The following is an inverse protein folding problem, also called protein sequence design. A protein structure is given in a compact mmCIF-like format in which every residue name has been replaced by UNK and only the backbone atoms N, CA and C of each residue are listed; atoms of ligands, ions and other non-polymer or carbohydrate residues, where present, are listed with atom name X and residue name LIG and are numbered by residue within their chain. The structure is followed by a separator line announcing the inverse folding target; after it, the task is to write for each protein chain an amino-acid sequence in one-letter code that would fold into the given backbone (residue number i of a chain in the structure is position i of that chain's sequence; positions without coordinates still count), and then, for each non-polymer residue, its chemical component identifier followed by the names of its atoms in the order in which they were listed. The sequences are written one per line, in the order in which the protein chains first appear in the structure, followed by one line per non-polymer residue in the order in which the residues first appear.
data_IF_829260197690
#
_entry.id   IF_829260197690
#
_cell.length_a   1.000
_cell.length_b   1.000
_cell.length_c   1.000
_cell.angle_alpha   90.00
_cell.angle_beta   90.00
_cell.angle_gamma   90.00
#
_symmetry.space_group_name_H-M   'P 1'
#
loop_
_entity.id
_entity.type
_entity.pdbx_description
1 polymer ?
#
# COMPACT_ATOMS: atom_id res chain seq x y z
N UNK A 1 -0.60 17.05 5.77
CA UNK A 1 -1.33 16.00 6.48
C UNK A 1 -1.46 14.97 5.65
N UNK A 2 -0.94 13.95 6.33
CA UNK A 2 -0.37 12.59 5.97
C UNK A 2 -2.08 10.98 6.45
N UNK A 3 -2.00 10.19 5.38
CA UNK A 3 -2.87 8.80 5.70
C UNK A 3 -1.97 8.17 5.41
N UNK A 4 -2.63 6.85 6.47
CA UNK A 4 -1.91 5.67 6.18
C UNK A 4 -3.03 4.76 5.50
N UNK A 5 -3.06 3.80 4.63
CA UNK A 5 -4.05 3.12 4.11
C UNK A 5 -3.86 1.45 4.45
N UNK A 6 -5.06 1.31 5.13
CA UNK A 6 -4.91 0.18 5.82
C UNK A 6 -4.97 -1.28 4.74
N UNK A 7 -4.81 -2.96 4.91
CA UNK A 7 -5.59 -3.24 4.30
C UNK A 7 -6.63 -3.79 3.61
N UNK A 8 -7.66 -3.65 4.92
CA UNK A 8 -9.12 -3.60 4.62
C UNK A 8 -9.23 -2.57 3.59
N UNK A 9 -8.95 -1.87 3.31
CA UNK A 9 -9.69 -0.73 2.62
C UNK A 9 -9.02 -1.35 1.14
N UNK A 10 -7.68 -1.52 0.63
CA UNK A 10 -6.87 -1.42 -0.17
C UNK A 10 -7.62 -3.17 -0.65
N UNK A 11 -7.88 -4.01 -0.28
CA UNK A 11 -8.86 -5.53 -0.19
C UNK A 11 -10.67 -4.98 -0.80
N UNK A 12 -11.09 -4.29 -0.06
CA UNK A 12 -12.27 -3.93 -0.39
C UNK A 12 -12.49 -3.12 -1.60
N UNK A 13 -11.47 -1.82 -2.25
CA UNK A 13 -11.43 -1.85 -3.30
C UNK A 13 -11.37 -2.82 -4.37
N UNK A 14 -10.55 -3.44 -4.38
CA UNK A 14 -10.51 -4.62 -4.78
C UNK A 14 -11.50 -5.80 -5.75
N UNK A 15 -11.99 -6.44 -3.84
CA UNK A 15 -12.88 -7.04 -4.14
C UNK A 15 -14.44 -6.14 -4.44
N UNK A 16 -15.15 -6.33 -5.66
CA UNK A 16 -16.48 -6.05 -5.93
C UNK A 16 -17.56 -6.59 -5.26
N UNK A 17 -17.21 -7.80 -4.72
CA UNK A 17 -18.46 -8.39 -4.43
C UNK A 17 -18.24 -8.50 -3.08
N UNK A 18 -17.35 -7.16 -2.09
CA UNK A 18 -17.62 -6.90 -1.05
C UNK A 18 -18.46 -5.93 -0.56
N UNK A 19 -19.19 -5.88 0.64
CA UNK A 19 -20.07 -5.47 1.07
C UNK A 19 -19.48 -3.81 1.36
N UNK A 20 -18.30 -3.75 1.70
CA UNK A 20 -17.42 -2.45 1.44
C UNK A 20 -16.96 -1.78 0.51
N UNK A 21 -16.96 -2.40 -0.78
CA UNK A 21 -16.48 -1.71 -1.95
C UNK A 21 -16.82 -0.11 -2.52
N UNK A 22 -17.99 0.15 -2.39
CA UNK A 22 -18.34 1.27 -2.78
C UNK A 22 -17.59 2.21 -2.01
N UNK A 23 -17.87 2.34 -0.51
CA UNK A 23 -17.23 3.02 0.12
C UNK A 23 -15.55 2.95 0.54
N UNK A 24 -14.84 1.92 -0.20
CA UNK A 24 -13.73 1.51 -0.06
C UNK A 24 -13.12 2.51 -1.31
N UNK A 25 -13.74 2.02 -2.49
CA UNK A 25 -13.35 3.31 -4.22
C UNK A 25 -13.68 4.35 -3.77
N UNK A 26 -14.59 4.88 -2.69
CA UNK A 26 -14.87 6.54 -2.42
C UNK A 26 -13.37 7.15 -1.72
N UNK A 27 -13.08 6.28 -0.69
CA UNK A 27 -12.03 6.52 -0.41
C UNK A 27 -10.72 6.56 -0.59
N UNK A 28 -10.57 5.56 -1.59
CA UNK A 28 -9.60 5.40 -2.27
C UNK A 28 -9.11 6.86 -3.17
N UNK A 29 -10.53 7.35 -3.73
CA UNK A 29 -10.52 8.30 -4.77
C UNK A 29 -10.03 9.30 -4.36
N UNK A 30 -10.70 10.18 -2.52
CA UNK A 30 -10.20 11.00 -2.16
C UNK A 30 -8.74 10.66 -2.10
N UNK A 31 -7.95 9.67 -1.31
CA UNK A 31 -6.88 9.77 -1.55
C UNK A 31 -5.76 9.91 -3.14
N UNK A 32 -6.24 9.46 -4.09
CA UNK A 32 -5.69 9.41 -5.82
C UNK A 32 -5.52 10.96 -5.69
N UNK A 33 -6.74 11.64 -5.47
CA UNK A 33 -7.04 13.65 -5.94
C UNK A 33 -6.33 14.22 -4.82
N UNK A 34 -5.28 13.52 -3.59
CA UNK A 34 -4.66 14.13 -2.65
C UNK A 34 -5.42 14.49 -1.75
N UNK A 35 -6.50 14.76 -1.61
CA UNK A 35 -7.53 15.31 -0.55
C UNK A 35 -7.45 15.10 1.34
N UNK A 36 -6.57 13.48 1.36
CA UNK A 36 -6.49 13.32 1.99
C UNK A 36 -4.93 13.80 2.57
N UNK A 37 -3.66 14.21 1.95
CA UNK A 37 -2.75 14.90 1.82
C UNK A 37 -1.78 13.48 1.57
N UNK A 38 -0.73 13.42 1.83
CA UNK A 38 0.01 12.51 1.50
C UNK A 38 -0.10 10.81 2.31
N UNK A 39 -0.47 9.65 1.28
CA UNK A 39 -0.50 8.51 1.18
C UNK A 39 0.47 8.07 1.72
N UNK A 40 0.45 7.00 2.59
CA UNK A 40 1.71 5.85 3.02
C UNK A 40 1.10 4.39 3.00
N UNK A 41 1.79 3.12 2.79
CA UNK A 41 1.71 1.63 2.99
C UNK A 41 2.83 1.45 3.74
N UNK A 42 2.60 0.50 4.65
CA UNK A 42 3.87 -0.01 5.24
C UNK A 42 4.25 -1.17 4.31
N UNK A 43 5.39 -2.01 4.40
CA UNK A 43 5.93 -3.09 3.94
C UNK A 43 4.91 -4.01 4.57
N UNK A 44 4.26 -4.44 5.85
CA UNK A 44 3.43 -4.87 6.28
C UNK A 44 2.21 -5.43 5.72
N UNK A 45 1.74 -3.93 5.40
CA UNK A 45 0.52 -3.93 5.08
C UNK A 45 0.73 -3.71 3.50
N UNK A 46 1.52 -3.65 2.44
CA UNK A 46 1.96 -4.06 1.40
C UNK A 46 1.65 -5.59 0.95
N UNK A 47 2.89 -6.82 1.59
CA UNK A 47 2.20 -7.77 1.94
C UNK A 47 1.38 -8.78 1.98
N UNK A 48 0.90 -8.06 3.43
CA UNK A 48 -0.82 -8.63 3.70
C UNK A 48 -1.37 -8.50 2.51
N UNK A 49 -1.79 -7.12 1.96
CA UNK A 49 -2.74 -6.74 0.96
C UNK A 49 -2.59 -7.74 -0.29
N UNK A 50 -1.18 -8.32 -1.12
CA UNK A 50 -0.95 -8.55 -1.76
C UNK A 50 -1.05 -10.26 -1.63
N UNK A 51 -0.77 -10.30 -0.68
CA UNK A 51 -1.00 -12.08 0.10
C UNK A 51 -2.57 -12.57 0.61
N UNK A 52 -3.22 -11.45 0.45
CA UNK A 52 -4.59 -11.58 0.70
C UNK A 52 -5.27 -11.57 -0.49
N UNK A 53 -5.14 -11.07 -1.59
CA UNK A 53 -5.60 -11.05 -3.08
C UNK A 53 -5.68 -12.43 -3.36
N UNK A 54 -3.58 -12.98 -3.42
CA UNK A 54 -3.65 -13.90 -4.29
C UNK A 54 -4.52 -14.97 -3.24
N UNK A 55 -4.74 -15.14 -1.66
CA UNK A 55 -5.42 -16.21 -0.83
C UNK A 55 -6.63 -16.36 -1.77
N UNK A 56 -7.42 -14.88 -1.54
CA UNK A 56 -8.83 -15.09 -2.12
C UNK A 56 -9.11 -14.91 -3.67
N UNK A 57 -8.26 -14.97 -4.58
CA UNK A 57 -8.59 -15.02 -5.71
C UNK A 57 -7.32 -15.42 -6.50
N UNK A 58 -6.86 -15.12 -7.14
CA UNK A 58 -5.56 -15.48 -7.92
C UNK A 58 -4.33 -14.62 -8.43
N UNK A 59 -3.23 -15.37 -8.88
CA UNK A 59 -2.36 -14.65 -9.15
C UNK A 59 -2.09 -13.07 -9.77
N UNK A 60 -3.05 -13.40 -11.24
CA UNK A 60 -2.90 -11.61 -11.95
C UNK A 60 -3.69 -10.46 -11.02
N UNK A 61 -4.58 -10.71 -10.33
CA UNK A 61 -5.23 -9.50 -9.85
C UNK A 61 -3.92 -9.30 -8.33
N UNK A 62 -3.28 -10.13 -7.91
CA UNK A 62 -2.20 -9.68 -6.71
C UNK A 62 -1.19 -9.08 -7.81
N UNK A 63 -0.56 -9.43 -8.73
CA UNK A 63 0.47 -8.89 -9.29
C UNK A 63 0.31 -7.44 -9.56
N UNK A 64 -1.07 -7.01 -10.42
CA UNK A 64 -1.27 -5.84 -10.19
C UNK A 64 -1.93 -5.54 -9.34
N UNK A 65 -2.25 -5.11 -8.21
CA UNK A 65 -2.65 -4.67 -6.89
C UNK A 65 -1.13 -4.34 -6.89
N UNK A 66 0.03 -5.53 -6.20
CA UNK A 66 1.71 -5.06 -6.29
C UNK A 66 2.11 -4.66 -6.84
N UNK A 67 1.32 -4.26 -8.57
CA UNK A 67 2.27 -3.50 -9.48
C UNK A 67 1.28 -1.75 -9.18
N UNK A 68 0.41 -1.70 -9.07
CA UNK A 68 -0.07 -0.69 -8.17
C UNK A 68 0.97 0.22 -7.69
N UNK A 69 0.34 -0.35 -6.35
CA UNK A 69 0.79 0.06 -5.05
C UNK A 69 2.44 0.52 -5.10
N UNK A 70 3.13 0.04 -5.65
CA UNK A 70 4.11 0.43 -6.16
C UNK A 70 5.01 1.13 -6.70
N UNK A 71 3.98 2.00 -7.71
CA UNK A 71 3.72 2.29 -9.29
C UNK A 71 4.69 2.49 -10.14
N UNK A 72 4.38 1.24 -10.69
CA UNK A 72 5.29 0.23 -11.49
C UNK A 72 3.87 1.04 -12.70
N UNK A 73 4.94 1.39 -13.95
CA UNK A 73 3.95 1.40 -15.32
C UNK A 73 3.02 0.32 -15.60
N UNK A 74 2.05 0.63 -15.93
CA UNK A 74 1.13 2.09 -15.74
C UNK A 74 0.77 3.03 -14.93
N UNK A 75 1.24 2.44 -13.79
CA UNK A 75 0.69 2.90 -12.05
C UNK A 75 1.64 3.96 -11.71
N UNK A 76 1.11 5.40 -11.34
CA UNK A 76 1.57 6.30 -10.79
C UNK A 76 2.39 5.90 -9.32
N UNK A 77 3.19 6.69 -8.73
CA UNK A 77 4.01 6.11 -7.87
C UNK A 77 3.09 7.28 -7.04
N UNK A 78 1.70 7.03 -6.26
CA UNK A 78 1.06 7.24 -5.11
C UNK A 78 1.40 7.26 -3.86
N UNK A 79 1.48 5.82 -3.41
CA UNK A 79 2.09 5.68 -2.20
C UNK A 79 3.40 5.75 -1.86
N UNK A 80 3.68 6.45 -0.69
CA UNK A 80 5.19 6.37 -0.23
C UNK A 80 5.03 5.04 1.17
N UNK A 81 6.38 4.39 0.66
CA UNK A 81 6.52 3.28 1.38
C UNK A 81 7.48 3.94 2.51
N UNK A 82 6.85 3.07 3.69
CA UNK A 82 7.49 3.67 5.17
C UNK A 82 8.34 2.54 5.84
N UNK A 83 9.44 2.27 4.19
CA UNK A 83 10.68 1.62 4.93
C UNK A 83 10.94 2.94 5.96
N UNK A 84 11.39 2.60 7.27
CA UNK A 84 12.46 2.88 7.85
C UNK A 84 13.72 2.72 7.63
N UNK A 85 14.28 3.39 7.06
CA UNK A 85 15.48 3.24 6.10
C UNK A 85 16.30 2.87 7.64
N UNK A 86 16.81 1.08 8.02
CA UNK A 86 18.27 1.14 8.83
C UNK A 86 19.22 2.05 8.33
N UNK A 87 18.77 3.31 8.59
CA UNK A 87 19.96 4.26 8.70
C UNK A 87 20.50 3.97 10.11
N UNK A 88 20.41 2.78 10.80
CA UNK A 88 21.30 2.85 12.00
C UNK A 88 22.42 2.90 11.38
N UNK A 89 23.47 4.16 12.00
CA UNK A 89 24.35 4.74 11.91
C UNK A 89 25.44 3.73 12.59
N UNK A 90 25.98 2.82 12.56
CA UNK A 90 26.71 2.09 13.48
C UNK A 90 28.02 3.06 13.60
N UNK A 91 28.02 4.17 14.24
CA UNK A 91 29.09 4.68 14.72
C UNK A 91 30.42 3.86 14.85
N UNK A 92 31.46 4.00 14.21
CA UNK A 92 32.68 3.40 14.16
C UNK A 92 32.82 3.40 15.67
N UNK A 93 32.88 2.19 16.54
CA UNK A 93 33.29 1.73 17.69
C UNK A 93 34.76 1.80 16.99
N UNK A 94 35.47 3.03 17.34
CA UNK A 94 36.62 2.88 17.75
C UNK A 94 37.00 1.46 19.31
N UNK A 95 37.51 1.02 18.97
CA UNK A 95 37.82 -0.49 19.62
C UNK A 95 39.06 -0.29 20.24
N UNK A 96 39.59 -0.01 21.38
CA UNK A 96 40.54 0.10 21.86
C UNK A 96 41.64 -1.13 21.29
#
# INVERSE_FOLDING_TARGET
MTVIVDTGVLYADHDRDATRHEPASEALGAVYDGNLGTPYVSDYIYDEAVTLTLKRGSFPPAKRLGDRLRGVDPYPQVYRDTRQSASGSYGNLDLP
#
